data_IF_467106015292
#
_entry.id   IF_467106015292
#
_cell.length_a   1.000
_cell.length_b   1.000
_cell.length_c   1.000
_cell.angle_alpha   90.00
_cell.angle_beta   90.00
_cell.angle_gamma   90.00
#
_symmetry.space_group_name_H-M   'P 1'
#
loop_
_entity.id
_entity.type
_entity.pdbx_description
1 polymer ?
#
# COMPACT_ATOMS: atom_id res chain seq x y z
N UNK A 1 4.20 -18.82 12.09
CA UNK A 1 3.99 -18.45 10.52
C UNK A 1 3.68 -16.42 11.70
N UNK A 2 4.44 -15.88 10.94
CA UNK A 2 4.25 -14.32 11.37
C UNK A 2 2.94 -14.11 11.17
N UNK A 3 2.55 -12.94 11.93
CA UNK A 3 0.77 -12.19 11.94
C UNK A 3 1.26 -11.26 11.08
N UNK A 4 0.54 -10.72 10.07
CA UNK A 4 0.22 -9.82 9.43
C UNK A 4 -0.64 -9.08 9.50
N UNK A 5 -0.80 -8.05 10.50
CA UNK A 5 -1.99 -7.32 10.60
C UNK A 5 -2.61 -5.99 10.47
N UNK A 6 -2.90 -5.73 9.81
CA UNK A 6 -3.28 -3.73 10.33
C UNK A 6 -4.38 -3.26 10.09
N UNK A 7 -4.97 -2.11 10.55
CA UNK A 7 -6.17 -1.85 11.15
C UNK A 7 -6.73 -0.84 11.80
N UNK A 8 -7.90 -1.06 12.20
CA UNK A 8 -8.00 0.26 13.57
C UNK A 8 -8.74 -0.57 14.28
N UNK A 9 -9.36 -0.39 16.07
CA UNK A 9 -9.56 -0.80 16.95
C UNK A 9 -10.88 0.40 17.77
N UNK A 10 -11.88 0.10 17.75
CA UNK A 10 -12.51 1.10 18.61
C UNK A 10 -14.02 0.54 19.36
N UNK A 11 -14.21 1.30 20.03
CA UNK A 11 -15.50 1.05 21.07
C UNK A 11 -17.21 1.68 20.28
N UNK A 12 -18.01 0.67 20.34
CA UNK A 12 -19.37 1.12 19.24
C UNK A 12 -19.77 2.09 20.61
N UNK A 13 -20.15 3.52 19.82
CA UNK A 13 -20.73 4.18 21.17
C UNK A 13 -22.77 4.23 21.02
N UNK A 14 -22.87 3.40 19.89
CA UNK A 14 -24.35 3.40 19.49
C UNK A 14 -24.83 2.51 18.86
N UNK A 15 -25.90 1.91 19.10
CA UNK A 15 -26.05 0.19 18.27
C UNK A 15 -27.32 0.64 16.99
N UNK A 16 -26.72 0.94 16.33
CA UNK A 16 -27.15 1.12 14.78
C UNK A 16 -26.51 0.67 13.67
N UNK A 17 -25.15 1.21 13.26
CA UNK A 17 -24.36 1.05 11.85
C UNK A 17 -24.25 -0.68 11.69
N UNK A 18 -25.16 -0.83 10.85
CA UNK A 18 -24.77 -2.72 9.89
C UNK A 18 -22.97 -2.60 9.96
N UNK A 19 -22.50 -3.75 9.85
CA UNK A 19 -21.41 -4.23 10.02
C UNK A 19 -20.90 -3.44 8.06
N UNK A 20 -21.78 -3.95 7.72
CA UNK A 20 -21.63 -4.00 5.41
C UNK A 20 -21.38 -2.05 5.46
N UNK A 21 -22.44 -1.43 5.87
CA UNK A 21 -22.20 0.24 6.07
C UNK A 21 -21.12 0.41 7.02
N UNK A 22 -20.43 -0.25 7.66
CA UNK A 22 -19.56 0.69 8.46
C UNK A 22 -18.01 0.29 7.37
N UNK A 23 -17.81 -1.13 7.06
CA UNK A 23 -17.26 -0.91 6.08
C UNK A 23 -16.80 -0.49 4.69
N UNK A 24 -18.08 -0.03 4.18
CA UNK A 24 -18.14 0.49 2.92
C UNK A 24 -17.79 2.43 3.21
N UNK A 25 -18.01 2.52 4.67
CA UNK A 25 -18.04 4.05 4.79
C UNK A 25 -16.18 4.30 5.01
N UNK A 26 -15.60 3.39 5.77
CA UNK A 26 -14.28 3.17 5.56
C UNK A 26 -13.81 3.00 4.64
N UNK A 27 -14.36 2.18 3.76
CA UNK A 27 -13.28 1.55 2.60
C UNK A 27 -13.90 2.59 0.92
N UNK A 28 -14.61 3.48 1.67
CA UNK A 28 -15.43 4.30 0.11
C UNK A 28 -15.45 3.63 -0.69
N UNK A 29 -16.12 2.20 -1.07
CA UNK A 29 -16.21 1.51 -2.18
C UNK A 29 -17.14 0.49 -1.46
N UNK A 30 -18.55 -0.02 -2.34
CA UNK A 30 -19.54 -0.64 -2.19
C UNK A 30 -18.58 -2.35 -1.73
N UNK A 31 -19.45 -2.87 -0.72
CA UNK A 31 -18.39 -4.09 -0.46
C UNK A 31 -19.40 -4.78 -0.47
N UNK A 32 -18.84 -6.55 -0.28
CA UNK A 32 -20.33 -7.39 -0.20
C UNK A 32 -19.59 -8.41 0.77
N UNK A 33 -20.63 -8.86 1.96
CA UNK A 33 -19.95 -9.93 2.66
C UNK A 33 -20.11 -10.96 2.00
N UNK A 34 -18.92 -11.54 2.51
CA UNK A 34 -18.30 -13.23 1.96
C UNK A 34 -18.60 -14.39 3.19
N UNK A 35 -18.66 -15.71 2.57
CA UNK A 35 -19.10 -16.53 3.61
C UNK A 35 -17.52 -16.63 4.48
N UNK A 36 -17.32 -17.51 5.36
CA UNK A 36 -16.11 -17.74 5.93
C UNK A 36 -14.84 -18.19 4.64
N UNK A 37 -13.96 -17.26 4.35
CA UNK A 37 -12.91 -18.13 3.45
C UNK A 37 -12.41 -18.87 2.99
N UNK A 38 -12.33 -19.86 2.01
CA UNK A 38 -11.00 -21.09 2.03
C UNK A 38 -10.03 -20.72 2.33
N UNK A 39 -8.63 -21.07 2.52
CA UNK A 39 -7.61 -21.27 1.91
C UNK A 39 -7.19 -20.08 0.86
N UNK A 40 -6.57 -18.94 0.28
CA UNK A 40 -5.98 -18.00 -0.81
C UNK A 40 -7.52 -17.51 -1.22
N UNK A 41 -8.33 -17.58 -0.69
CA UNK A 41 -9.63 -16.92 -1.72
C UNK A 41 -9.60 -15.56 -0.89
N UNK A 42 -9.08 -14.89 0.38
CA UNK A 42 -8.86 -13.70 0.97
C UNK A 42 -7.96 -13.37 1.92
N UNK A 43 -7.26 -12.78 2.09
CA UNK A 43 -6.12 -11.92 2.39
C UNK A 43 -6.15 -10.62 2.62
N UNK A 44 -5.86 -10.26 4.19
CA UNK A 44 -6.74 -8.75 4.62
C UNK A 44 -5.42 -7.37 4.21
N UNK A 45 -4.13 -7.91 3.36
CA UNK A 45 -3.51 -7.44 2.59
C UNK A 45 -3.23 -7.38 1.64
N UNK A 46 -4.72 -7.66 0.70
CA UNK A 46 -5.65 -6.95 -0.24
C UNK A 46 -6.12 -5.81 0.06
N UNK A 47 -6.26 -4.41 -1.04
CA UNK A 47 -6.86 -3.41 -0.20
C UNK A 47 -8.43 -3.80 -0.37
N UNK A 48 -8.72 -4.67 -1.05
CA UNK A 48 -10.29 -5.27 -1.13
C UNK A 48 -11.14 -6.18 0.14
N UNK A 49 -10.20 -6.76 0.48
CA UNK A 49 -10.32 -7.85 1.53
C UNK A 49 -10.08 -7.19 2.98
N UNK A 50 -11.41 -7.22 3.50
CA UNK A 50 -11.61 -6.49 5.10
C UNK A 50 -12.17 -7.67 5.65
N UNK A 51 -11.87 -7.95 6.64
CA UNK A 51 -11.95 -8.49 8.17
C UNK A 51 -12.53 -7.93 9.08
N UNK A 52 -13.90 -7.99 9.99
CA UNK A 52 -14.22 -7.00 11.06
C UNK A 52 -14.07 -8.56 11.95
N UNK A 53 -13.99 -8.03 13.13
CA UNK A 53 -13.95 -8.80 14.07
C UNK A 53 -14.69 -7.56 15.84
N UNK A 54 -15.39 -8.36 16.36
CA UNK A 54 -16.50 -7.78 17.28
C UNK A 54 -16.76 -9.16 18.55
N UNK A 55 -15.78 -8.12 19.61
CA UNK A 55 -15.71 -8.36 20.87
C UNK A 55 -16.86 -7.62 21.73
N UNK A 56 -17.80 -7.64 22.09
CA UNK A 56 -18.84 -7.39 22.61
C UNK A 56 -18.95 -5.81 22.10
N UNK A 57 -18.36 -4.69 22.92
CA UNK A 57 -18.83 -3.31 22.45
C UNK A 57 -17.40 -3.09 21.42
N UNK A 58 -16.66 -3.60 21.10
CA UNK A 58 -15.23 -3.37 20.21
C UNK A 58 -15.35 -3.96 19.36
N UNK A 59 -14.75 -3.21 18.31
CA UNK A 59 -14.86 -3.71 16.83
C UNK A 59 -13.44 -3.57 16.57
N UNK A 60 -13.04 -4.62 15.63
CA UNK A 60 -11.29 -4.47 14.94
C UNK A 60 -11.82 -4.90 13.76
N UNK A 61 -11.31 -3.81 12.75
CA UNK A 61 -11.57 -4.00 11.08
C UNK A 61 -10.27 -4.00 10.73
N UNK A 62 -9.52 -5.10 9.61
CA UNK A 62 -8.48 -5.43 9.41
C UNK A 62 -8.09 -4.99 7.87
N UNK A 63 -7.36 -4.56 7.31
CA UNK A 63 -7.09 -4.02 6.39
C UNK A 63 -6.03 -3.03 6.54
N UNK A 64 -4.74 -3.29 5.87
CA UNK A 64 -3.54 -2.81 6.23
C UNK A 64 -3.69 -1.00 4.98
N UNK A 65 -4.44 -1.09 4.03
CA UNK A 65 -4.95 0.53 3.37
C UNK A 65 -6.06 1.05 4.09
N UNK A 66 -6.68 0.46 4.99
CA UNK A 66 -7.24 1.96 5.78
C UNK A 66 -5.99 2.88 6.63
N UNK A 67 -4.98 1.73 7.00
CA UNK A 67 -4.07 2.76 8.35
C UNK A 67 -2.87 3.29 7.22
N UNK A 68 -2.55 2.71 6.18
CA UNK A 68 -1.13 2.74 5.58
C UNK A 68 -0.60 4.13 4.98
N UNK A 69 -1.76 4.97 4.73
CA UNK A 69 -1.68 6.45 4.78
C UNK A 69 -1.54 7.38 5.92
N UNK A 70 -2.14 6.61 7.18
CA UNK A 70 -1.93 7.70 8.21
C UNK A 70 -1.07 7.00 8.77
N UNK A 71 -0.11 6.05 9.09
CA UNK A 71 1.09 5.13 10.06
C UNK A 71 1.90 5.52 8.94
N UNK A 72 2.05 5.64 7.67
CA UNK A 72 3.87 5.11 6.74
C UNK A 72 3.43 6.62 6.24
N UNK A 73 2.45 7.63 5.78
CA UNK A 73 2.58 8.63 5.02
C UNK A 73 2.02 9.92 5.71
N UNK A 74 2.00 9.59 7.41
CA UNK A 74 1.63 10.50 8.04
C UNK A 74 0.35 11.63 7.31
N UNK A 75 -0.63 11.43 7.04
CA UNK A 75 -1.71 11.86 6.28
C UNK A 75 -2.60 11.99 7.61
N UNK A 76 -2.67 13.00 8.24
CA UNK A 76 -3.50 13.37 9.42
C UNK A 76 -4.90 13.47 8.80
N UNK A 77 -5.10 13.70 7.62
CA UNK A 77 -6.93 13.69 7.28
C UNK A 77 -7.50 12.14 7.33
N UNK A 78 -6.36 11.46 6.72
CA UNK A 78 -7.19 9.88 7.00
C UNK A 78 -7.75 10.00 8.33
N UNK A 79 -7.02 10.45 9.23
CA UNK A 79 -7.63 9.82 11.13
C UNK A 79 -9.01 10.41 10.84
N UNK A 80 -9.02 12.09 10.55
CA UNK A 80 -10.83 12.27 10.47
C UNK A 80 -12.26 11.55 9.79
N UNK A 81 -11.14 11.29 8.48
CA UNK A 81 -12.30 10.16 8.12
C UNK A 81 -12.91 8.91 8.31
N UNK A 82 -11.60 8.16 9.16
CA UNK A 82 -11.74 7.59 10.07
C UNK A 82 -13.11 7.84 11.05
N UNK A 83 -12.33 8.51 11.63
CA UNK A 83 -13.07 8.86 12.74
C UNK A 83 -15.01 9.12 12.54
N UNK A 84 -15.25 9.83 11.84
CA UNK A 84 -16.58 9.64 11.22
C UNK A 84 -16.90 8.59 10.21
N UNK A 85 -15.94 7.58 9.76
CA UNK A 85 -16.67 6.43 8.85
C UNK A 85 -17.25 5.64 10.44
N UNK A 86 -16.44 5.91 11.14
CA UNK A 86 -16.45 4.70 12.53
C UNK A 86 -18.12 5.66 13.41
N UNK A 87 -18.35 6.51 13.18
CA UNK A 87 -19.33 7.04 14.10
C UNK A 87 -19.11 7.98 15.37
N UNK A 88 -17.70 8.78 14.81
CA UNK A 88 -17.12 9.92 15.83
C UNK A 88 -17.05 9.23 17.03
N UNK A 89 -16.59 7.70 17.65
CA UNK A 89 -16.23 7.63 19.16
C UNK A 89 -15.32 8.57 19.67
N UNK A 90 -15.39 8.81 21.06
CA UNK A 90 -14.12 9.08 21.84
C UNK A 90 -13.13 9.24 21.62
N UNK A 91 -12.58 8.11 20.99
CA UNK A 91 -11.13 7.10 20.49
C UNK A 91 -10.99 6.11 19.58
N UNK A 92 -10.24 5.71 18.85
CA UNK A 92 -9.76 4.70 18.01
C UNK A 92 -8.43 4.52 18.19
N UNK A 93 -8.01 3.46 17.90
CA UNK A 93 -6.20 2.66 17.54
C UNK A 93 -6.54 2.18 16.16
N UNK A 94 -5.23 3.12 15.39
CA UNK A 94 -4.52 2.61 14.11
C UNK A 94 -3.75 1.64 14.60
N UNK A 95 -3.43 0.59 14.14
CA UNK A 95 -2.34 -0.06 14.21
C UNK A 95 -1.68 -1.37 12.75
N UNK A 96 -0.89 -1.45 12.90
CA UNK A 96 -0.28 -2.40 12.17
C UNK A 96 0.81 -3.29 13.14
N UNK A 97 0.93 -4.96 12.62
CA UNK A 97 1.79 -5.35 13.43
C UNK A 97 2.20 -6.92 12.55
N UNK A 98 3.33 -6.27 11.61
CA UNK A 98 3.81 -6.90 10.42
C UNK A 98 5.00 -7.88 11.07
N UNK A 99 4.78 -8.81 11.38
CA UNK A 99 5.84 -9.60 11.89
C UNK A 99 6.96 -10.24 11.07
N UNK A 100 6.51 -10.67 9.71
CA UNK A 100 7.34 -10.83 8.65
C UNK A 100 8.05 -9.81 7.58
N UNK A 101 7.76 -8.19 7.95
CA UNK A 101 8.00 -7.35 7.46
C UNK A 101 9.13 -6.68 8.79
N UNK A 102 9.13 -6.70 9.84
CA UNK A 102 9.47 -6.34 11.14
C UNK A 102 8.85 -4.85 11.25
N UNK A 103 7.85 -4.29 10.79
CA UNK A 103 7.39 -3.13 11.16
C UNK A 103 5.70 -3.49 11.91
N UNK A 104 5.97 -2.41 12.97
CA UNK A 104 5.51 -2.65 14.46
C UNK A 104 4.76 -1.05 14.21
N UNK A 105 3.16 -0.62 14.39
CA UNK A 105 3.24 1.20 14.63
C UNK A 105 1.80 1.17 15.28
N UNK A 106 1.52 1.76 16.27
CA UNK A 106 0.04 2.21 16.51
C UNK A 106 -0.22 3.78 16.12
N UNK A 107 -1.25 4.27 15.63
CA UNK A 107 -1.40 5.86 16.90
C UNK A 107 -3.03 5.75 17.31
N UNK A 108 -2.96 6.64 18.38
CA UNK A 108 -3.84 6.77 19.12
C UNK A 108 -4.68 8.13 18.71
N UNK A 109 -5.67 7.70 18.20
CA UNK A 109 -6.99 8.94 18.06
C UNK A 109 -7.74 9.31 19.22
N UNK A 110 -7.75 10.33 19.48
CA UNK A 110 -8.84 11.03 20.42
C UNK A 110 -9.70 12.18 19.47
N UNK A 111 -11.20 12.13 19.63
CA UNK A 111 -12.21 12.84 18.67
C UNK A 111 -11.43 13.39 17.67
N UNK A 112 -11.07 12.71 16.95
CA UNK A 112 -10.54 12.46 15.20
C UNK A 112 -9.22 13.31 14.91
N UNK A 113 -8.32 13.41 16.18
CA UNK A 113 -7.46 13.90 15.84
C UNK A 113 -6.10 13.04 16.46
N UNK A 114 -4.70 12.87 16.30
CA UNK A 114 -3.95 11.68 16.50
C UNK A 114 -3.50 12.35 17.74
N UNK A 115 -3.70 12.12 18.48
CA UNK A 115 -2.53 12.04 20.32
C UNK A 115 -1.47 11.60 20.34
N UNK A 116 -1.01 10.85 19.89
CA UNK A 116 0.00 10.04 19.82
C UNK A 116 -0.08 8.84 18.60
N UNK A 117 1.22 8.86 18.06
CA UNK A 117 1.42 7.98 17.06
C UNK A 117 3.40 7.82 16.94
N UNK A 118 3.23 6.58 16.99
CA UNK A 118 4.70 5.61 17.05
C UNK A 118 4.40 4.22 15.31
N UNK A 119 5.54 4.62 14.66
CA UNK A 119 5.63 3.35 13.69
C UNK A 119 7.19 3.10 13.50
N UNK A 120 7.59 1.97 13.82
CA UNK A 120 8.66 1.64 13.62
C UNK A 120 8.89 0.70 12.27
N UNK A 121 9.87 0.63 11.15
CA UNK A 121 9.40 0.50 10.20
C UNK A 121 11.04 -0.29 10.51
N UNK A 122 11.24 -1.58 9.89
CA UNK A 122 12.55 -2.23 9.47
C UNK A 122 13.38 -2.12 8.25
N UNK A 123 15.07 -2.45 8.98
CA UNK A 123 15.75 -1.91 8.06
C UNK A 123 16.58 -0.82 7.91
N UNK A 124 15.47 0.26 8.05
CA UNK A 124 15.94 1.45 8.02
C UNK A 124 16.64 2.06 9.26
N UNK A 125 17.09 3.08 9.24
CA UNK A 125 17.83 3.47 10.48
C UNK A 125 17.79 5.23 10.40
N UNK A 126 16.82 6.07 10.86
CA UNK A 126 15.77 5.43 12.02
C UNK A 126 14.31 6.00 11.68
N UNK A 127 13.13 4.97 10.60
CA UNK A 127 11.98 5.51 10.28
C UNK A 127 11.03 4.79 11.47
N UNK A 128 11.84 5.42 12.92
CA UNK A 128 10.92 5.75 13.99
C UNK A 128 9.92 6.93 13.83
N UNK A 129 8.99 6.93 13.29
CA UNK A 129 7.86 7.91 13.38
C UNK A 129 7.43 7.93 14.87
N UNK A 130 7.66 9.09 15.37
CA UNK A 130 7.00 9.31 16.32
C UNK A 130 6.64 10.95 17.03
N UNK A 131 5.18 10.90 17.16
CA UNK A 131 4.53 12.05 17.11
C UNK A 131 3.51 12.14 17.97
N UNK A 132 3.45 13.01 18.62
CA UNK A 132 2.45 13.34 20.53
C UNK A 132 3.26 12.80 21.93
N UNK A 133 2.50 13.06 22.86
CA UNK A 133 3.06 12.52 24.03
C UNK A 133 2.66 11.27 24.39
N UNK A 134 3.86 10.54 25.15
CA UNK A 134 3.65 9.44 25.28
C UNK A 134 2.46 8.38 26.20
N UNK A 135 2.28 7.52 25.86
CA UNK A 135 1.04 7.04 26.30
C UNK A 135 1.10 6.33 27.60
N UNK A 136 0.27 6.08 28.91
CA UNK A 136 0.90 5.33 29.73
C UNK A 136 1.54 4.26 29.88
N UNK A 137 1.18 3.60 29.11
CA UNK A 137 2.33 1.88 28.83
C UNK A 137 3.62 2.63 28.26
N UNK A 138 3.24 3.69 27.19
CA UNK A 138 5.25 4.25 27.03
C UNK A 138 5.70 4.52 28.35
N UNK A 139 4.99 5.25 29.12
CA UNK A 139 6.14 5.75 30.41
C UNK A 139 6.39 4.72 31.13
N UNK A 140 5.99 3.64 31.28
CA UNK A 140 6.71 2.48 31.65
C UNK A 140 7.68 2.53 31.13
N UNK A 141 8.21 2.38 30.40
CA UNK A 141 9.71 2.28 29.30
C UNK A 141 10.48 3.74 28.91
N UNK A 142 9.87 5.03 29.99
CA UNK A 142 10.60 6.38 29.83
C UNK A 142 11.75 6.40 30.74
N UNK A 143 12.82 6.38 30.57
CA UNK A 143 13.90 6.66 31.16
C UNK A 143 15.05 5.17 30.69
N UNK A 144 14.35 4.36 30.23
CA UNK A 144 15.11 3.47 29.67
C UNK A 144 16.24 3.36 29.04
N UNK A 145 17.40 3.06 29.79
CA UNK A 145 18.95 3.21 28.86
C UNK A 145 19.02 2.16 27.25
N UNK A 146 19.18 3.78 26.32
CA UNK A 146 19.26 3.07 24.96
C UNK A 146 20.47 2.32 24.68
N UNK A 147 20.59 1.08 23.69
CA UNK A 147 21.56 0.78 23.30
C UNK A 147 21.63 0.82 22.22
N UNK A 148 22.79 0.55 20.98
CA UNK A 148 22.43 0.43 19.93
C UNK A 148 23.78 -1.25 19.65
N UNK A 149 23.04 -1.73 18.87
CA UNK A 149 24.00 -3.19 17.93
C UNK A 149 23.80 -2.79 16.16
N UNK A 150 25.06 -3.62 15.93
CA UNK A 150 25.25 -3.84 14.30
C UNK A 150 24.79 -5.18 13.94
N UNK A 151 24.37 -5.69 12.80
CA UNK A 151 23.81 -6.65 12.34
C UNK A 151 24.53 -8.05 12.76
N UNK A 152 25.83 -7.69 13.37
CA UNK A 152 26.84 -8.71 13.74
C UNK A 152 26.75 -8.94 15.45
N UNK A 153 26.01 -8.33 15.73
CA UNK A 153 25.26 -7.66 17.09
C UNK A 153 26.20 -7.47 18.21
N UNK A 154 27.45 -6.59 17.92
CA UNK A 154 28.29 -5.86 18.79
C UNK A 154 27.69 -4.54 18.83
N UNK A 155 28.13 -3.93 20.22
CA UNK A 155 27.34 -2.97 21.10
C UNK A 155 28.23 -1.42 20.21
N UNK A 156 27.66 -0.56 19.68
CA UNK A 156 27.93 0.80 19.39
C UNK A 156 28.41 1.14 20.30
N UNK A 157 29.90 2.14 20.32
CA UNK A 157 29.83 3.27 21.29
C UNK A 157 29.32 4.30 20.86
N UNK A 158 29.19 5.47 21.83
CA UNK A 158 28.26 6.57 21.59
C UNK A 158 29.41 7.60 21.03
N UNK A 159 30.41 7.54 20.77
CA UNK A 159 31.07 8.33 19.93
C UNK A 159 31.18 7.86 18.56
N UNK A 160 30.96 7.23 17.94
CA UNK A 160 30.82 6.22 16.80
C UNK A 160 29.24 6.99 15.98
N UNK A 161 28.36 7.28 17.27
CA UNK A 161 26.94 7.30 16.84
C UNK A 161 26.45 8.20 16.03
N UNK A 162 26.90 9.78 16.92
CA UNK A 162 26.88 11.15 16.32
C UNK A 162 27.72 11.37 15.00
N UNK A 163 28.68 11.05 15.03
CA UNK A 163 29.16 10.82 13.64
C UNK A 163 28.58 9.52 12.27
N UNK A 164 28.06 8.97 12.88
CA UNK A 164 27.29 8.38 11.76
C UNK A 164 25.51 8.54 11.72
N UNK A 165 25.00 9.14 12.11
CA UNK A 165 24.11 9.79 12.34
C UNK A 165 24.17 11.45 11.99
N UNK A 166 25.33 12.00 11.81
CA UNK A 166 26.15 13.29 10.79
C UNK A 166 25.90 12.37 9.61
N UNK A 167 26.67 11.54 9.34
CA UNK A 167 27.27 10.90 8.33
C UNK A 167 25.61 10.06 7.11
N UNK A 168 24.81 9.59 7.77
CA UNK A 168 23.25 9.44 7.29
C UNK A 168 23.00 10.51 6.86
N UNK A 169 22.65 11.87 7.73
CA UNK A 169 21.71 12.60 7.29
C UNK A 169 22.53 13.61 6.08
N UNK A 170 23.90 13.23 5.98
CA UNK A 170 24.92 14.33 4.95
C UNK A 170 24.94 13.32 3.84
N UNK A 171 24.82 11.65 3.94
CA UNK A 171 25.22 10.61 2.68
C UNK A 171 23.93 10.95 1.58
N UNK A 172 24.23 12.01 0.78
CA UNK A 172 23.04 11.95 -0.81
C UNK A 172 23.10 10.53 -1.56
N UNK A 173 23.77 9.27 -1.11
CA UNK A 173 23.80 8.01 -1.62
C UNK A 173 23.43 7.65 -0.46
N UNK A 174 22.30 6.92 -0.56
CA UNK A 174 20.89 6.21 0.56
C UNK A 174 21.23 4.72 0.53
N UNK A 175 22.89 4.39 0.72
CA UNK A 175 23.75 2.90 0.86
C UNK A 175 24.79 3.22 2.24
N UNK A 176 24.08 3.26 3.63
CA UNK A 176 24.31 3.09 4.81
C UNK A 176 23.51 1.37 4.60
N UNK A 177 24.93 0.53 4.03
CA UNK A 177 24.95 -1.02 4.08
C UNK A 177 24.66 -1.62 5.43
N UNK A 178 24.89 -0.94 6.62
CA UNK A 178 24.79 -1.41 8.26
C UNK A 178 23.43 -1.24 8.82
N UNK A 179 23.11 -2.49 8.93
CA UNK A 179 21.53 -2.29 9.97
C UNK A 179 22.18 -1.95 11.97
N UNK A 180 21.64 -0.63 11.82
CA UNK A 180 21.60 -0.67 13.39
C UNK A 180 20.46 -1.05 14.26
N UNK A 181 20.37 -1.82 15.21
CA UNK A 181 19.26 -2.20 16.09
C UNK A 181 19.80 -1.74 17.51
N UNK A 182 18.27 -0.58 17.57
CA UNK A 182 18.18 0.04 19.04
C UNK A 182 17.15 -1.11 20.05
N UNK A 183 18.19 -0.79 21.18
CA UNK A 183 17.63 -1.76 22.11
C UNK A 183 17.55 -0.94 23.32
N UNK A 184 16.25 -1.27 24.34
CA UNK A 184 15.63 -0.36 25.51
C UNK A 184 15.99 -1.40 26.76
N UNK A 185 17.23 -0.80 27.43
CA UNK A 185 17.00 -1.71 28.72
C UNK A 185 16.47 -1.09 29.72
N UNK A 186 15.44 -1.49 30.93
CA UNK A 186 15.11 -1.23 31.95
C UNK A 186 15.12 -2.48 33.16
N UNK A 187 15.90 -2.55 33.88
CA UNK A 187 16.13 -3.72 34.93
C UNK A 187 17.12 -4.45 34.44
N UNK A 188 16.13 -5.70 34.67
CA UNK A 188 16.81 -6.98 33.49
C UNK A 188 16.66 -7.32 32.10
N UNK A 189 15.67 -5.93 31.81
CA UNK A 189 14.46 -6.98 30.37
C UNK A 189 15.37 -5.45 29.01
N UNK A 190 15.62 -6.49 28.21
CA UNK A 190 16.18 -5.88 27.17
C UNK A 190 14.92 -5.73 25.93
N UNK A 191 14.73 -4.88 25.42
CA UNK A 191 14.07 -4.96 24.10
C UNK A 191 14.22 -4.09 22.71
N UNK A 192 14.45 -4.92 21.57
CA UNK A 192 14.26 -4.63 20.23
C UNK A 192 13.36 -3.08 20.17
N UNK A 193 13.59 -2.17 19.34
CA UNK A 193 12.74 -1.19 19.29
C UNK A 193 11.33 -1.72 19.04
N UNK A 194 11.30 -2.27 17.93
CA UNK A 194 10.25 -3.26 17.40
C UNK A 194 9.40 -4.18 18.23
N UNK A 195 9.93 -4.89 19.39
CA UNK A 195 9.37 -5.72 20.62
C UNK A 195 9.23 -4.63 21.36
N UNK A 196 9.58 -3.87 21.47
CA UNK A 196 9.42 -2.32 22.55
C UNK A 196 7.59 -1.97 21.60
N UNK A 197 7.84 -1.46 20.64
CA UNK A 197 6.27 -1.06 19.97
C UNK A 197 5.16 -1.85 19.70
N UNK A 198 5.91 -2.75 19.42
CA UNK A 198 4.95 -4.32 19.46
C UNK A 198 4.13 -4.81 21.20
N UNK A 199 5.09 -4.35 21.96
CA UNK A 199 4.56 -5.00 22.90
C UNK A 199 3.52 -3.22 23.92
N UNK A 200 3.80 -2.28 23.52
CA UNK A 200 3.23 -1.19 24.00
C UNK A 200 1.78 -1.13 23.19
N UNK A 201 1.95 -1.46 21.58
CA UNK A 201 0.38 -1.84 21.31
C UNK A 201 -0.25 -2.84 21.77
N UNK A 202 0.51 -3.93 22.01
CA UNK A 202 -0.63 -4.69 23.16
C UNK A 202 -1.26 -4.90 24.08
N UNK A 203 -0.45 -3.98 24.87
CA UNK A 203 -0.80 -3.21 26.12
C UNK A 203 -1.51 -2.18 26.27
N UNK A 204 -1.65 -1.41 24.79
CA UNK A 204 -2.32 -0.09 24.88
C UNK A 204 -4.16 -1.22 24.44
N UNK A 205 -3.77 -1.90 23.95
CA UNK A 205 -5.03 -2.69 23.24
C UNK A 205 -6.04 -3.34 24.60
N UNK A 206 -5.27 -3.96 25.28
CA UNK A 206 -5.43 -4.93 26.23
C UNK A 206 -6.23 -3.83 27.67
N UNK A 207 -5.28 -3.03 27.76
CA UNK A 207 -6.13 -1.74 28.82
C UNK A 207 -7.04 -1.20 28.06
N UNK A 208 -6.88 -0.59 26.60
CA UNK A 208 -8.13 0.04 26.76
C UNK A 208 -9.23 -0.63 26.12
N UNK A 209 -9.04 -1.76 25.36
CA UNK A 209 -10.05 -2.73 24.76
C UNK A 209 -10.42 -3.82 25.62
N UNK A 210 -9.82 -4.54 26.29
CA UNK A 210 -9.71 -5.63 27.23
C UNK A 210 -9.37 -6.43 26.36
N UNK A 211 -9.07 -7.11 24.94
CA UNK A 211 -8.86 -7.50 24.33
C UNK A 211 -7.69 -7.28 23.31
N UNK A 212 -6.90 -8.44 23.06
CA UNK A 212 -5.99 -8.76 21.73
C UNK A 212 -6.43 -9.52 21.12
N UNK A 213 -6.42 -8.84 19.83
CA UNK A 213 -7.45 -9.86 18.69
C UNK A 213 -6.43 -11.00 18.04
N UNK A 214 -5.06 -11.10 18.53
CA UNK A 214 -4.03 -11.96 18.08
C UNK A 214 -3.19 -12.50 18.93
N UNK A 215 -4.73 -12.88 20.64
CA UNK A 215 -4.31 -12.83 21.56
C UNK A 215 -5.03 -13.75 22.31
N UNK A 216 -6.13 -13.75 22.26
CA UNK A 216 -7.81 -14.01 22.54
C UNK A 216 -8.08 -14.65 22.08
N UNK A 217 -8.60 -15.80 23.09
CA UNK A 217 -9.32 -17.37 22.68
C UNK A 217 -10.76 -16.83 22.75
N UNK A 218 -11.38 -15.46 23.03
CA UNK A 218 -13.03 -16.09 22.99
C UNK A 218 -13.38 -15.81 22.11
N UNK A 219 -15.08 -16.71 21.80
CA UNK A 219 -15.44 -16.74 20.41
C UNK A 219 -15.79 -15.33 20.18
N UNK A 220 -15.46 -15.45 18.69
CA UNK A 220 -15.62 -14.17 18.58
C UNK A 220 -16.50 -14.16 17.19
N UNK A 221 -17.29 -13.17 16.84
CA UNK A 221 -17.91 -12.80 15.66
C UNK A 221 -16.97 -12.60 14.41
N UNK A 222 -17.04 -13.29 13.76
CA UNK A 222 -16.12 -13.01 12.46
C UNK A 222 -16.91 -12.44 11.25
N UNK A 223 -16.58 -11.32 10.65
CA UNK A 223 -17.39 -11.26 9.23
C UNK A 223 -16.27 -10.53 8.25
N UNK A 224 -16.45 -11.22 6.79
CA UNK A 224 -15.54 -11.42 6.01
C UNK A 224 -15.81 -10.53 4.53
N UNK A 225 -15.77 -9.15 4.59
CA UNK A 225 -15.82 -8.33 3.05
C UNK A 225 -15.13 -8.12 1.80
N UNK A 226 -15.77 -8.05 0.60
CA UNK A 226 -15.22 -7.84 -0.57
C UNK A 226 -15.39 -6.57 -1.26
N UNK A 227 -14.75 -6.12 -1.19
CA UNK A 227 -14.68 -4.43 -2.17
C UNK A 227 -14.93 -5.29 -3.90
N UNK A 228 -16.03 -4.70 -3.86
CA UNK A 228 -16.28 -4.40 -5.70
C UNK A 228 -15.60 -3.88 -6.25
N UNK A 229 -14.64 -4.26 -6.87
CA UNK A 229 -13.64 -3.36 -7.23
C UNK A 229 -14.30 -2.51 -8.44
N UNK A 230 -14.05 -1.31 -8.63
CA UNK A 230 -14.35 -0.58 -10.09
C UNK A 230 -13.43 -1.23 -10.98
N UNK A 231 -13.52 -1.12 -12.38
CA UNK A 231 -12.67 -1.67 -13.38
C UNK A 231 -11.57 -1.31 -13.58
N UNK A 232 -11.30 0.31 -13.07
CA UNK A 232 -10.25 1.11 -12.70
C UNK A 232 -9.33 0.57 -11.74
N UNK A 233 -10.03 -0.21 -10.53
CA UNK A 233 -9.17 -1.07 -9.17
C UNK A 233 -8.53 -2.43 -9.43
N UNK A 234 -9.66 -2.94 -10.55
CA UNK A 234 -9.01 -4.58 -10.71
C UNK A 234 -7.75 -3.92 -11.73
N UNK A 235 -7.87 -3.05 -12.94
CA UNK A 235 -6.94 -2.47 -13.63
C UNK A 235 -5.62 -2.30 -13.04
N UNK A 236 -6.25 -1.25 -11.79
CA UNK A 236 -4.71 -0.40 -11.12
C UNK A 236 -4.92 0.74 -12.23
N UNK A 237 -5.80 1.41 -12.85
CA UNK A 237 -5.47 2.39 -13.95
C UNK A 237 -6.70 3.33 -13.72
N UNK A 238 -6.38 4.75 -13.05
CA UNK A 238 -7.26 5.61 -14.09
C UNK A 238 -7.05 5.68 -16.05
N UNK A 239 -8.12 5.31 -16.18
CA UNK A 239 -8.06 5.74 -17.70
C UNK A 239 -7.74 7.16 -18.60
N UNK A 240 -6.20 7.04 -18.18
CA UNK A 240 -6.05 8.35 -19.09
C UNK A 240 -4.63 8.40 -20.47
N UNK A 241 -4.67 7.16 -21.40
CA UNK A 241 -3.64 7.29 -22.32
C UNK A 241 -4.74 7.13 -23.95
N UNK A 242 -4.41 7.79 -24.52
CA UNK A 242 -4.77 7.95 -26.02
C UNK A 242 -4.01 7.51 -26.68
N UNK A 243 -3.80 6.67 -27.64
CA UNK A 243 -2.54 6.10 -28.15
C UNK A 243 -3.10 6.51 -29.62
N UNK A 244 -2.70 6.91 -30.85
CA UNK A 244 -3.24 6.43 -32.09
C UNK A 244 -1.94 5.32 -32.64
N UNK A 245 -2.19 4.18 -33.47
CA UNK A 245 -1.60 3.58 -34.04
C UNK A 245 -1.85 3.27 -35.14
N UNK A 246 -0.64 2.88 -36.12
CA UNK A 246 -0.62 2.07 -37.44
C UNK A 246 -0.21 1.48 -37.58
N UNK A 247 -0.93 -0.03 -37.60
CA UNK A 247 -0.51 -1.15 -38.08
C UNK A 247 0.12 -1.40 -39.79
N UNK A 248 1.31 -1.03 -40.05
CA UNK A 248 2.30 -1.20 -40.80
C UNK A 248 2.51 -2.71 -40.94
N UNK A 249 1.43 -3.07 -41.86
CA UNK A 249 1.87 -4.20 -42.38
C UNK A 249 2.74 -5.70 -42.00
N UNK A 250 2.04 -6.73 -40.67
CA UNK A 250 3.19 -7.45 -40.34
C UNK A 250 2.46 -8.30 -41.83
N UNK A 251 3.69 -8.64 -43.04
CA UNK A 251 3.30 -9.17 -43.91
C UNK A 251 2.97 -10.61 -44.46
N UNK A 252 3.81 -10.80 -42.81
CA UNK A 252 4.08 -12.54 -42.50
C UNK A 252 3.06 -13.74 -42.28
N UNK A 253 1.73 -13.21 -41.50
CA UNK A 253 0.32 -13.75 -40.77
C UNK A 253 -1.17 -13.20 -41.33
N UNK A 254 -1.62 -13.93 -42.27
CA UNK A 254 -3.06 -13.80 -42.22
C UNK A 254 -4.27 -14.02 -41.29
N UNK A 255 -3.74 -13.40 -40.49
CA UNK A 255 -4.61 -13.51 -39.23
C UNK A 255 -5.41 -12.82 -39.11
N UNK A 256 -6.45 -12.65 -39.22
CA UNK A 256 -7.68 -11.67 -38.27
C UNK A 256 -7.38 -11.86 -37.14
N UNK A 257 -7.03 -9.89 -36.91
CA UNK A 257 -6.76 -9.77 -35.17
C UNK A 257 -8.01 -9.09 -34.77
N UNK A 258 -8.83 -10.29 -34.08
CA UNK A 258 -10.52 -10.09 -33.82
C UNK A 258 -10.48 -9.69 -32.20
N UNK A 259 -9.12 -9.55 -31.19
CA UNK A 259 -8.74 -9.41 -29.75
C UNK A 259 -8.99 -8.12 -28.72
N UNK A 260 -9.78 -7.74 -28.35
CA UNK A 260 -9.98 -6.31 -27.51
C UNK A 260 -8.59 -5.95 -26.32
N UNK A 261 -8.00 -6.95 -26.15
CA UNK A 261 -7.00 -7.18 -25.08
C UNK A 261 -5.66 -7.92 -25.77
N UNK A 262 -4.14 -7.00 -25.82
CA UNK A 262 -3.29 -7.88 -26.21
C UNK A 262 -2.14 -7.36 -25.02
N UNK A 263 -1.41 -8.57 -24.72
CA UNK A 263 -0.16 -8.23 -24.54
C UNK A 263 0.75 -7.59 -25.20
N UNK A 264 1.43 -6.68 -24.92
CA UNK A 264 2.42 -5.70 -26.37
C UNK A 264 3.59 -5.21 -24.96
N UNK A 265 4.84 -5.84 -25.86
CA UNK A 265 6.62 -5.68 -25.14
C UNK A 265 6.44 -3.90 -25.99
N UNK A 266 6.71 -2.83 -24.87
CA UNK A 266 7.32 -1.55 -25.27
C UNK A 266 8.62 -1.64 -25.88
N UNK A 267 9.60 -1.34 -26.11
CA UNK A 267 10.63 -1.25 -26.34
C UNK A 267 10.82 0.29 -26.72
N UNK A 268 11.96 0.83 -25.54
CA UNK A 268 12.08 2.32 -25.78
C UNK A 268 13.93 2.30 -26.29
N UNK A 269 14.02 3.20 -26.97
CA UNK A 269 15.45 2.99 -28.09
C UNK A 269 16.08 3.75 -27.11
N UNK A 270 15.87 4.24 -25.58
CA UNK A 270 16.58 4.77 -24.57
C UNK A 270 16.63 3.92 -23.54
N UNK A 271 16.45 2.89 -23.38
CA UNK A 271 16.10 1.66 -22.56
C UNK A 271 16.35 0.27 -23.03
N UNK A 272 17.80 -0.12 -21.99
CA UNK A 272 18.26 -1.47 -22.11
C UNK A 272 17.15 -2.45 -21.73
N UNK A 273 15.72 -2.30 -21.18
CA UNK A 273 14.81 -3.00 -20.89
C UNK A 273 13.18 -3.21 -21.48
N UNK A 274 12.79 -3.83 -21.71
CA UNK A 274 11.22 -4.16 -22.25
C UNK A 274 10.23 -3.70 -20.95
N UNK A 275 8.84 -3.59 -21.21
CA UNK A 275 8.01 -2.78 -20.29
C UNK A 275 6.31 -3.42 -21.00
N UNK A 276 6.20 -4.52 -20.13
CA UNK A 276 5.12 -5.40 -20.51
C UNK A 276 3.84 -3.98 -20.55
N UNK A 277 2.67 -4.33 -21.35
CA UNK A 277 1.98 -3.50 -21.58
C UNK A 277 0.57 -3.82 -21.85
N UNK A 278 -0.08 -3.79 -21.65
CA UNK A 278 -2.16 -4.43 -22.04
C UNK A 278 -2.67 -3.53 -22.78
N UNK A 279 -3.19 -3.32 -24.77
CA UNK A 279 -3.36 -2.49 -25.13
C UNK A 279 -5.18 -2.73 -25.14
N UNK A 280 -5.72 -1.83 -25.38
CA UNK A 280 -7.43 -2.11 -25.00
C UNK A 280 -7.72 -1.12 -26.44
N UNK A 281 -7.94 -1.79 -26.90
CA UNK A 281 -8.47 -1.01 -28.72
C UNK A 281 -9.93 -0.22 -28.22
N UNK A 282 -9.85 1.11 -28.86
CA UNK A 282 -11.34 1.89 -29.34
C UNK A 282 -11.55 2.24 -30.54
N UNK A 283 -13.10 2.17 -30.44
CA UNK A 283 -13.92 3.00 -31.87
C UNK A 283 -13.59 4.32 -32.37
N UNK A 284 -14.26 4.28 -32.92
CA UNK A 284 -14.82 6.07 -33.47
C UNK A 284 -15.29 6.78 -32.54
N UNK A 285 -16.18 6.24 -31.45
CA UNK A 285 -16.18 7.04 -30.05
C UNK A 285 -15.79 7.21 -28.87
N UNK A 286 -14.47 6.37 -28.96
CA UNK A 286 -13.41 6.04 -27.85
C UNK A 286 -13.95 5.08 -26.56
N UNK A 287 -14.76 4.49 -26.97
CA UNK A 287 -15.21 2.93 -26.50
C UNK A 287 -14.47 1.92 -26.77
N UNK A 288 -14.20 1.07 -25.90
CA UNK A 288 -13.84 -0.33 -26.59
C UNK A 288 -13.92 -1.08 -27.22
N UNK A 289 -13.30 -1.53 -28.26
CA UNK A 289 -13.60 -2.33 -29.30
C UNK A 289 -14.63 -3.94 -28.39
N UNK A 290 -15.77 -4.31 -28.59
CA UNK A 290 -16.43 -5.33 -28.21
C UNK A 290 -15.27 -6.61 -29.35
N UNK A 291 -15.06 -7.82 -28.22
CA UNK A 291 -14.38 -9.13 -28.07
C UNK A 291 -15.02 -9.86 -29.33
N UNK A 292 -14.54 -9.89 -30.86
CA UNK A 292 -14.81 -10.36 -31.75
C UNK A 292 -15.31 -9.82 -32.98
N UNK A 293 -15.73 -8.40 -32.42
CA UNK A 293 -15.73 -7.18 -33.88
C UNK A 293 -14.16 -6.78 -34.28
N UNK A 294 -14.00 -6.22 -35.73
CA UNK A 294 -12.77 -5.97 -36.22
C UNK A 294 -12.53 -4.97 -35.83
N UNK A 295 -10.71 -4.84 -35.65
CA UNK A 295 -10.51 -3.57 -35.02
C UNK A 295 -9.92 -2.86 -36.15
N UNK A 296 -9.91 -1.78 -36.55
CA UNK A 296 -9.63 -0.72 -37.35
C UNK A 296 -8.09 -1.10 -37.48
N UNK A 297 -7.41 -0.81 -38.16
CA UNK A 297 -6.08 -0.73 -38.58
C UNK A 297 -5.28 0.38 -38.39
N UNK A 298 -5.88 1.56 -38.62
CA UNK A 298 -5.53 3.04 -38.03
C UNK A 298 -6.72 3.08 -36.80
N UNK A 299 -6.23 3.49 -35.82
CA UNK A 299 -7.09 3.61 -34.43
C UNK A 299 -6.63 4.80 -33.28
N UNK A 300 -7.31 4.78 -32.18
CA UNK A 300 -7.41 4.73 -31.18
C UNK A 300 -7.47 3.57 -29.83
N UNK A 301 -6.34 3.25 -29.09
CA UNK A 301 -6.07 2.63 -27.75
C UNK A 301 -6.10 3.32 -26.25
N UNK A 302 -6.24 2.63 -25.74
CA UNK A 302 -5.58 3.13 -24.16
C UNK A 302 -4.56 1.88 -24.14
N UNK A 303 -3.40 2.02 -23.22
CA UNK A 303 -2.34 1.51 -22.60
C UNK A 303 -2.55 1.16 -21.04
N UNK A 304 -2.12 0.02 -20.76
CA UNK A 304 -2.49 -0.43 -19.35
C UNK A 304 -1.15 -0.71 -19.03
N UNK A 305 -0.08 -0.26 -18.11
CA UNK A 305 1.04 -0.46 -17.28
C UNK A 305 0.81 -1.25 -16.54
N UNK A 306 1.38 -3.05 -16.58
CA UNK A 306 1.51 -3.92 -15.42
C UNK A 306 2.18 -3.13 -14.41
N UNK A 307 1.85 -2.97 -13.23
CA UNK A 307 2.38 -2.76 -11.63
C UNK A 307 2.78 -1.79 -10.91
N UNK A 308 2.74 -2.09 -9.84
CA UNK A 308 3.04 -1.40 -8.72
C UNK A 308 4.58 -0.87 -8.37
N UNK A 309 5.79 -1.78 -8.90
CA UNK A 309 7.00 -1.67 -8.94
C UNK A 309 7.80 -0.85 -9.70
N UNK A 310 7.01 -0.43 -10.49
CA UNK A 310 7.84 0.69 -12.17
C UNK A 310 7.32 1.44 -11.84
N UNK A 311 6.48 2.07 -10.75
CA UNK A 311 6.04 3.38 -11.18
C UNK A 311 7.50 4.66 -10.69
N UNK A 312 8.45 4.39 -9.64
CA UNK A 312 9.33 5.18 -9.50
C UNK A 312 10.32 5.04 -10.74
N UNK A 313 10.17 4.11 -11.73
CA UNK A 313 11.06 4.10 -12.77
C UNK A 313 10.92 4.50 -14.04
N UNK A 314 9.40 4.62 -14.32
CA UNK A 314 8.45 5.52 -15.00
C UNK A 314 9.04 7.36 -14.78
N UNK A 315 9.09 7.66 -14.01
CA UNK A 315 9.41 9.55 -13.74
C UNK A 315 10.39 9.62 -14.23
N UNK A 316 11.53 8.59 -15.32
CA UNK A 316 13.26 9.36 -15.90
C UNK A 316 12.52 9.39 -17.16
N UNK A 317 11.27 8.51 -17.79
CA UNK A 317 11.29 8.59 -19.44
C UNK A 317 10.74 9.92 -19.87
N UNK A 318 11.61 10.39 -20.81
CA UNK A 318 11.33 11.16 -21.98
C UNK A 318 10.90 10.73 -22.90
N UNK A 319 9.63 9.95 -22.89
CA UNK A 319 9.32 9.30 -24.29
C UNK A 319 9.01 10.24 -25.63
N UNK A 320 10.30 10.51 -26.28
CA UNK A 320 10.11 11.13 -27.82
C UNK A 320 9.00 10.50 -28.36
N UNK A 321 8.53 11.19 -29.23
CA UNK A 321 6.88 10.48 -30.01
C UNK A 321 7.37 8.83 -30.66
N UNK A 322 8.18 8.26 -30.77
CA UNK A 322 8.23 6.99 -31.11
C UNK A 322 8.68 5.67 -30.34
N UNK A 323 7.48 5.02 -29.67
CA UNK A 323 7.64 3.27 -29.14
C UNK A 323 7.64 2.56 -30.14
N UNK A 324 8.21 1.66 -30.22
CA UNK A 324 8.47 0.58 -31.02
C UNK A 324 7.79 -1.05 -30.25
N UNK A 325 6.82 -1.52 -30.31
CA UNK A 325 5.46 -1.99 -29.78
C UNK A 325 5.55 -3.48 -30.29
N UNK A 326 5.95 -4.45 -29.72
CA UNK A 326 5.60 -5.69 -30.11
C UNK A 326 4.96 -6.55 -30.17
N UNK A 327 4.09 -6.68 -30.73
CA UNK A 327 2.59 -7.84 -30.33
C UNK A 327 2.75 -9.15 -30.07
N UNK A 328 3.00 -9.67 -29.00
CA UNK A 328 2.47 -11.49 -28.64
C UNK A 328 1.64 -12.06 -28.38
N UNK A 329 0.70 -12.87 -28.17
CA UNK A 329 0.14 -13.67 -28.08
C UNK A 329 0.78 -15.12 -27.78
N UNK A 330 0.95 -15.08 -26.32
CA UNK A 330 1.44 -15.79 -25.25
C UNK A 330 2.81 -16.02 -25.71
N UNK A 331 3.72 -16.71 -26.06
CA UNK A 331 4.99 -16.97 -26.60
C UNK A 331 5.40 -16.24 -28.32
N UNK A 332 4.53 -16.24 -29.20
CA UNK A 332 4.17 -16.15 -30.76
C UNK A 332 4.53 -14.70 -30.92
N UNK A 333 5.15 -14.05 -31.39
CA UNK A 333 5.69 -13.12 -31.92
C UNK A 333 4.23 -12.59 -33.14
N UNK A 334 3.36 -11.81 -33.31
CA UNK A 334 2.38 -10.99 -34.76
C UNK A 334 2.65 -10.32 -34.99
N UNK A 335 3.71 -9.53 -34.19
CA UNK A 335 4.23 -7.95 -35.53
C UNK A 335 4.96 -6.87 -34.62
N UNK A 336 4.51 -5.92 -35.40
CA UNK A 336 4.96 -4.39 -34.71
C UNK A 336 3.92 -3.64 -35.05
N UNK A 337 3.62 -3.06 -33.43
CA UNK A 337 3.13 -1.71 -33.87
C UNK A 337 3.71 -0.29 -33.69
N UNK A 338 3.61 0.86 -34.89
CA UNK A 338 4.31 1.89 -34.64
C UNK A 338 3.34 2.46 -33.83
N UNK A 339 3.62 3.12 -32.88
CA UNK A 339 3.22 4.46 -31.79
C UNK A 339 3.68 5.36 -32.02
N UNK A 340 2.68 6.60 -32.75
CA UNK A 340 2.98 8.01 -33.30
C UNK A 340 3.47 8.90 -32.17
N UNK A 341 2.62 8.68 -31.73
CA UNK A 341 2.35 9.78 -30.40
C UNK A 341 2.12 9.01 -29.38
N UNK A 342 3.06 9.47 -27.94
CA UNK A 342 2.26 9.18 -26.39
C UNK A 342 2.27 10.19 -25.81
N UNK A 343 0.29 10.37 -25.76
CA UNK A 343 0.68 12.14 -25.10
C UNK A 343 0.62 11.81 -23.79
N UNK A 344 1.10 12.70 -23.17
CA UNK A 344 1.48 13.42 -21.88
C UNK A 344 1.47 12.34 -20.61
N UNK A 345 2.63 11.49 -20.61
CA UNK A 345 3.00 10.92 -19.45
C UNK A 345 2.98 11.28 -18.29
N UNK A 346 3.26 12.43 -18.10
CA UNK A 346 3.64 13.49 -16.86
C UNK A 346 2.49 13.63 -15.91
N UNK A 347 1.92 14.36 -16.67
CA UNK A 347 0.35 15.18 -16.36
C UNK A 347 -0.48 14.06 -15.30
N UNK A 348 0.03 12.56 -16.07
CA UNK A 348 -1.61 11.59 -15.71
C UNK A 348 -0.81 10.55 -14.45
N UNK A 349 0.85 10.69 -13.92
CA UNK A 349 1.30 10.06 -12.70
C UNK A 349 1.08 10.65 -11.57
N UNK A 350 0.76 11.88 -11.85
CA UNK A 350 0.13 13.25 -10.71
C UNK A 350 1.27 13.78 -10.74
N UNK A 351 2.42 13.57 -11.17
CA UNK A 351 3.74 14.32 -10.96
C UNK A 351 3.66 16.08 -10.22
N UNK A 352 2.62 16.79 -11.31
CA UNK A 352 2.17 17.76 -10.66
C UNK A 352 2.08 18.29 -9.14
N UNK A 353 1.37 17.18 -8.85
CA UNK A 353 0.78 17.14 -7.22
C UNK A 353 2.08 16.66 -6.08
N UNK A 354 3.40 15.79 -6.87
CA UNK A 354 4.76 15.59 -6.15
C UNK A 354 5.48 17.09 -5.89
N UNK A 355 5.34 17.66 -6.96
CA UNK A 355 6.29 18.71 -7.55
C UNK A 355 5.74 20.05 -6.65
N UNK A 356 4.63 20.05 -6.17
CA UNK A 356 4.13 21.13 -4.82
C UNK A 356 4.29 20.27 -3.57
N UNK A 357 5.19 19.27 -3.27
CA UNK A 357 5.33 19.05 -1.97
C UNK A 357 6.82 19.24 -2.01
N UNK A 358 7.58 19.47 -2.63
CA UNK A 358 8.84 19.79 -2.56
C UNK A 358 9.41 21.29 -2.84
#
# INVERSE_FOLDING_TARGET
MGVSLAGIAFRVGHEGTGVENLVESLCQTDVKEIPWPRSNEFDIRNTNDVMVQRFEDVVFVFNGSIVDKLLFDNDQSVAQHIYHAIGEPSEFIAFCNYDSGGSYGFAIVENGDVSRMRVQVSGDFPPCFDYGSLSEEEMLWHGAKVKFYDSEGNLYKKASLLDRVANFLLSKNNKVEERLFKVYCKGEDELHDYELTERVLNDILIKRYQCCPWNTEEDLSQYFFKGSKTLSEISGISADFRVEYDFSACRETSININYQHYECELKFDNLDRNVNVYMEFLDDKGKPVKGGDKVAEIGAATIWLRFDFYREQLEFLDVGSKAKVYYRHRDEYLGEVCVDEILDLRKNIGLDKLLQLS
#
